data_IF_144837649154
#
_entry.id   IF_144837649154
#
_cell.length_a   1.000
_cell.length_b   1.000
_cell.length_c   1.000
_cell.angle_alpha   90.00
_cell.angle_beta   90.00
_cell.angle_gamma   90.00
#
_symmetry.space_group_name_H-M   'P 1'
#
loop_
_entity.id
_entity.type
_entity.pdbx_description
1 polymer ?
#
# COMPACT_ATOMS: atom_id res chain seq x y z
N UNK A 1 19.00 -20.43 1.26
CA UNK A 1 17.38 -19.87 1.62
C UNK A 1 17.37 -18.68 0.40
N UNK A 2 16.47 -18.97 0.06
CA UNK A 2 15.61 -17.25 -1.41
C UNK A 2 14.94 -16.61 -0.13
N UNK A 3 15.88 -15.56 -0.40
CA UNK A 3 15.15 -14.21 0.12
C UNK A 3 14.06 -13.78 -0.33
N UNK A 4 13.02 -14.44 0.15
CA UNK A 4 11.55 -14.08 -0.59
C UNK A 4 11.47 -12.25 -0.38
N UNK A 5 11.73 -11.63 -1.30
CA UNK A 5 11.65 -9.85 -1.17
C UNK A 5 10.28 -9.71 -0.51
N UNK A 6 10.29 -9.12 0.37
CA UNK A 6 8.78 -8.55 1.37
C UNK A 6 9.24 -6.83 0.86
N UNK A 7 7.78 -7.00 1.13
CA UNK A 7 7.43 -5.42 0.16
C UNK A 7 6.45 -4.93 1.74
N UNK A 8 6.95 -3.63 2.50
CA UNK A 8 6.36 -3.09 3.24
C UNK A 8 5.40 -1.93 2.70
N UNK A 9 3.63 -1.36 2.41
CA UNK A 9 3.06 -0.73 2.45
C UNK A 9 2.85 0.14 3.20
N UNK A 10 3.36 1.23 3.52
CA UNK A 10 2.29 2.19 4.43
C UNK A 10 1.28 2.88 4.04
N UNK A 11 0.05 2.72 4.57
CA UNK A 11 -1.10 3.37 4.60
C UNK A 11 -0.85 5.12 5.63
N UNK A 12 -0.83 5.52 4.63
CA UNK A 12 -0.23 7.14 5.66
C UNK A 12 -1.23 8.58 5.33
N UNK A 13 -1.78 9.30 6.03
CA UNK A 13 -2.43 10.39 5.74
C UNK A 13 -2.76 11.04 7.35
N UNK A 14 -2.61 12.44 6.96
CA UNK A 14 -2.61 13.27 8.23
C UNK A 14 -3.89 13.42 8.73
N UNK A 15 -5.04 13.71 7.66
CA UNK A 15 -6.34 13.83 7.79
C UNK A 15 -6.75 12.49 8.28
N UNK A 16 -7.80 12.88 9.10
CA UNK A 16 -8.59 12.06 9.55
C UNK A 16 -9.74 11.76 8.75
N UNK A 17 -10.55 10.14 8.49
CA UNK A 17 -11.03 9.56 8.24
C UNK A 17 -11.08 9.72 6.27
N UNK A 18 -9.91 9.56 6.51
CA UNK A 18 -9.37 9.66 4.97
C UNK A 18 -9.65 8.38 4.32
N UNK A 19 -10.07 7.28 4.89
CA UNK A 19 -9.63 5.61 4.74
C UNK A 19 -9.01 4.98 5.20
N UNK A 20 -7.69 5.13 5.81
CA UNK A 20 -6.79 4.57 6.09
C UNK A 20 -7.08 3.10 6.25
N UNK A 21 -7.77 3.06 7.91
CA UNK A 21 -8.31 1.37 7.82
C UNK A 21 -8.73 0.76 6.98
N UNK A 22 -9.74 1.42 6.89
CA UNK A 22 -10.47 0.78 5.17
C UNK A 22 -9.52 0.37 4.03
N UNK A 23 -8.86 1.07 3.94
CA UNK A 23 -7.96 0.91 2.55
C UNK A 23 -6.93 -0.07 3.05
N UNK A 24 -6.42 0.01 3.98
CA UNK A 24 -5.50 -1.05 4.56
C UNK A 24 -5.97 -2.54 4.91
N UNK A 25 -7.15 -2.77 5.61
CA UNK A 25 -7.77 -4.10 5.15
C UNK A 25 -8.07 -4.46 3.86
N UNK A 26 -8.56 -3.65 2.87
CA UNK A 26 -8.67 -4.24 1.78
C UNK A 26 -7.93 -4.47 1.20
N UNK A 27 -6.88 -3.96 0.90
CA UNK A 27 -5.84 -4.22 0.84
C UNK A 27 -5.15 -5.69 0.87
N UNK A 28 -4.67 -5.91 2.01
CA UNK A 28 -4.19 -6.83 2.91
C UNK A 28 -5.18 -7.86 2.07
N UNK A 29 -6.78 -7.99 2.65
CA UNK A 29 -7.48 -8.91 2.15
C UNK A 29 -7.05 -9.21 0.22
N UNK A 30 -6.74 -8.18 -0.41
CA UNK A 30 -6.94 -8.61 -1.78
C UNK A 30 -5.82 -9.32 -2.09
N UNK A 31 -4.48 -9.46 -1.31
CA UNK A 31 -3.70 -9.90 -1.91
C UNK A 31 -3.54 -11.78 -2.08
N UNK A 32 -3.16 -12.24 -2.74
CA UNK A 32 -2.59 -13.45 -3.02
C UNK A 32 -1.55 -13.87 -2.84
N UNK A 33 -1.02 -13.08 -2.27
CA UNK A 33 0.73 -13.35 -1.21
C UNK A 33 0.16 -13.72 0.43
N UNK A 34 1.08 -13.66 1.22
CA UNK A 34 1.12 -14.19 2.66
C UNK A 34 1.31 -13.02 2.96
N UNK A 35 0.15 -12.33 3.86
CA UNK A 35 0.24 -11.05 4.20
C UNK A 35 -0.41 -11.05 5.35
N UNK A 36 0.37 -9.45 6.25
CA UNK A 36 0.14 -9.30 7.35
C UNK A 36 -0.22 -8.16 7.17
N UNK A 37 -1.77 -7.37 8.28
CA UNK A 37 -1.78 -5.99 8.44
C UNK A 37 -1.55 -5.95 10.32
N UNK A 38 -0.66 -4.65 9.98
CA UNK A 38 -0.01 -4.19 11.03
C UNK A 38 -0.91 -2.86 11.76
N UNK A 39 -1.61 -2.94 12.57
CA UNK A 39 -2.52 -2.10 13.32
C UNK A 39 -1.75 -1.48 14.28
N UNK A 40 -1.35 -0.35 14.25
CA UNK A 40 -0.86 1.08 14.57
C UNK A 40 -1.63 1.93 14.90
N UNK A 41 -2.87 2.01 14.88
CA UNK A 41 -3.88 2.75 15.52
C UNK A 41 -4.42 2.73 16.49
N UNK A 42 -4.81 4.10 17.64
CA UNK A 42 -4.52 3.40 19.04
C UNK A 42 -6.11 2.84 19.09
N UNK A 43 -6.87 3.25 18.61
CA UNK A 43 -7.97 3.28 18.21
C UNK A 43 -8.50 1.78 18.09
N UNK A 44 -7.42 1.18 17.61
CA UNK A 44 -7.51 -0.44 17.15
C UNK A 44 -9.27 -0.81 16.26
N UNK A 45 -9.65 -0.14 15.38
CA UNK A 45 -10.10 -0.19 14.18
C UNK A 45 -10.71 -1.58 13.69
N UNK A 46 -8.98 -1.78 13.41
CA UNK A 46 -8.37 -3.26 12.51
C UNK A 46 -8.26 -4.43 13.44
N UNK A 47 -8.08 -4.38 14.44
CA UNK A 47 -8.08 -5.07 15.54
C UNK A 47 -9.27 -5.78 16.13
N UNK A 48 -10.52 -4.82 16.08
CA UNK A 48 -11.45 -5.30 16.28
C UNK A 48 -12.81 -5.79 15.27
N UNK A 49 -12.19 -5.24 14.04
CA UNK A 49 -13.03 -5.90 12.93
C UNK A 49 -12.33 -7.66 12.33
N UNK A 50 -10.91 -7.34 13.14
CA UNK A 50 -10.40 -8.76 12.53
C UNK A 50 -11.18 -9.90 13.72
N UNK A 51 -11.22 -9.31 15.20
CA UNK A 51 -11.79 -10.30 15.74
C UNK A 51 -13.36 -10.88 15.39
N UNK A 52 -13.71 -10.18 14.23
CA UNK A 52 -15.21 -10.58 13.81
C UNK A 52 -14.87 -11.37 12.60
N UNK A 53 -13.77 -11.20 12.42
CA UNK A 53 -13.45 -12.18 10.72
C UNK A 53 -13.60 -13.26 11.08
N UNK A 54 -14.04 -14.13 10.14
CA UNK A 54 -13.95 -15.87 10.15
C UNK A 54 -13.10 -16.38 9.67
N UNK A 55 -12.43 -15.80 8.38
CA UNK A 55 -11.29 -16.18 7.84
C UNK A 55 -9.72 -15.69 8.51
N UNK A 56 -9.30 -16.63 8.22
CA UNK A 56 -7.43 -16.60 9.11
C UNK A 56 -6.63 -15.42 8.35
N UNK A 57 -7.14 -14.91 7.04
CA UNK A 57 -6.42 -13.94 6.20
C UNK A 57 -6.93 -13.01 5.93
N UNK A 58 -6.30 -11.74 6.07
CA UNK A 58 -4.54 -11.87 6.23
C UNK A 58 -4.34 -11.97 7.58
N UNK A 59 -3.13 -12.30 8.26
CA UNK A 59 -2.71 -12.45 9.44
C UNK A 59 -2.73 -11.03 10.23
N UNK A 60 -3.13 -10.52 11.52
CA UNK A 60 -2.98 -9.08 12.13
C UNK A 60 -1.86 -9.68 12.85
N UNK A 61 -1.23 -7.86 13.06
CA UNK A 61 -0.12 -8.19 14.31
C UNK A 61 -0.51 -6.29 14.55
N UNK A 62 0.37 -6.34 16.08
CA UNK A 62 0.00 -4.97 16.66
C UNK A 62 1.54 -4.68 16.95
N UNK A 63 1.74 -3.25 16.68
CA UNK A 63 3.18 -3.13 17.43
C UNK A 63 3.38 -1.78 17.72
N UNK A 64 3.93 -1.14 18.29
CA UNK A 64 4.58 0.34 18.71
C UNK A 64 5.72 1.03 17.72
N UNK A 65 5.64 2.39 17.91
CA UNK A 65 7.03 2.68 16.83
C UNK A 65 7.89 2.56 17.08
N UNK A 66 8.44 2.55 18.17
CA UNK A 66 10.02 2.13 18.48
C UNK A 66 10.14 0.57 18.67
N UNK A 67 9.17 -0.51 18.40
CA UNK A 67 9.29 -1.92 18.23
C UNK A 67 8.94 -2.55 16.58
N UNK A 68 8.48 -1.70 15.54
CA UNK A 68 8.30 -1.58 14.27
C UNK A 68 9.10 -2.42 13.41
N UNK A 69 10.94 -2.27 13.62
CA UNK A 69 12.00 -2.61 12.99
C UNK A 69 11.80 -3.99 13.05
N UNK A 70 11.71 -4.37 14.48
CA UNK A 70 11.89 -5.74 14.87
C UNK A 70 10.88 -6.50 14.74
N UNK A 71 9.83 -5.83 14.56
CA UNK A 71 8.37 -6.67 14.16
C UNK A 71 8.53 -6.82 13.00
N UNK A 72 8.57 -6.18 11.93
CA UNK A 72 9.05 -6.44 10.67
C UNK A 72 9.93 -7.44 9.93
N UNK A 73 11.49 -7.34 10.92
CA UNK A 73 12.55 -8.33 10.82
C UNK A 73 11.57 -10.04 10.83
N UNK A 74 10.88 -9.28 12.34
CA UNK A 74 10.31 -11.15 12.78
C UNK A 74 9.58 -12.03 11.78
N UNK A 75 8.30 -10.78 11.94
CA UNK A 75 7.13 -10.84 10.35
C UNK A 75 7.61 -11.51 8.99
N UNK A 76 9.10 -11.21 8.91
CA UNK A 76 10.22 -11.42 7.50
C UNK A 76 10.23 -12.51 7.82
N UNK A 77 10.97 -13.08 9.14
CA UNK A 77 11.32 -14.47 9.30
C UNK A 77 10.47 -15.77 8.96
N UNK A 78 9.00 -15.27 10.01
CA UNK A 78 8.00 -15.88 9.52
C UNK A 78 7.57 -16.09 8.01
N UNK A 79 8.24 -15.41 7.35
CA UNK A 79 7.85 -16.17 5.66
C UNK A 79 6.85 -15.05 5.30
N UNK A 80 6.04 -13.73 5.77
CA UNK A 80 5.30 -12.74 5.26
C UNK A 80 6.10 -12.20 4.01
N UNK A 81 5.25 -12.03 3.42
CA UNK A 81 5.39 -11.90 1.59
C UNK A 81 5.35 -9.79 1.61
N UNK A 82 4.06 -9.97 2.16
CA UNK A 82 3.80 -8.43 1.98
C UNK A 82 3.04 -7.93 3.74
N UNK A 83 3.21 -7.00 3.97
CA UNK A 83 3.22 -6.26 5.28
C UNK A 83 2.32 -4.84 4.60
N UNK A 84 1.25 -4.52 5.69
CA UNK A 84 0.29 -3.48 5.19
C UNK A 84 0.35 -3.00 6.27
N UNK A 85 0.76 -1.82 6.66
CA UNK A 85 0.83 -1.30 8.15
C UNK A 85 -0.23 0.07 8.21
N UNK A 86 -1.21 0.08 8.89
CA UNK A 86 -1.89 1.37 9.26
C UNK A 86 -1.56 2.10 10.02
N UNK A 87 -1.19 3.35 9.53
CA UNK A 87 -1.19 4.27 10.62
C UNK A 87 -2.09 4.95 11.54
N UNK A 88 -1.56 5.59 12.55
CA UNK A 88 -2.40 6.23 13.57
C UNK A 88 -2.72 7.91 13.27
N UNK A 89 -3.74 8.17 13.57
CA UNK A 89 -4.06 9.56 12.89
C UNK A 89 -3.01 10.81 13.23
N UNK A 90 -2.46 11.71 12.71
CA UNK A 90 -2.30 13.19 12.53
C UNK A 90 -0.82 13.31 13.26
N UNK A 91 -0.12 12.81 14.13
CA UNK A 91 1.42 13.24 14.30
C UNK A 91 2.52 13.21 13.25
N UNK A 92 3.02 13.88 12.68
CA UNK A 92 3.64 14.06 11.63
C UNK A 92 4.63 13.56 12.02
N UNK A 93 5.73 13.21 13.42
CA UNK A 93 6.77 12.59 13.97
C UNK A 93 6.25 10.93 13.56
N UNK A 94 5.50 10.83 14.45
CA UNK A 94 4.51 8.98 13.95
C UNK A 94 4.96 9.06 12.89
N UNK A 95 3.98 9.20 12.04
CA UNK A 95 3.98 9.01 10.32
C UNK A 95 5.66 9.13 9.73
N UNK A 96 5.98 10.35 9.83
CA UNK A 96 7.18 10.06 9.19
C UNK A 96 8.35 8.72 10.05
N UNK A 97 8.49 8.41 11.05
CA UNK A 97 9.11 7.41 11.86
C UNK A 97 8.92 5.67 11.17
N UNK A 98 6.83 5.92 10.94
CA UNK A 98 6.38 4.47 9.97
C UNK A 98 6.50 4.61 8.57
N UNK A 99 6.94 5.75 7.73
CA UNK A 99 7.10 6.08 6.25
C UNK A 99 8.41 5.73 6.34
N UNK A 100 9.19 6.01 7.02
CA UNK A 100 10.81 5.26 7.20
C UNK A 100 11.13 4.33 6.43
N UNK A 101 10.49 3.21 7.24
CA UNK A 101 10.12 1.65 7.06
C UNK A 101 9.24 1.48 5.18
N UNK A 102 9.02 2.09 4.65
CA UNK A 102 8.53 1.91 3.80
C UNK A 102 8.95 1.59 2.44
N UNK A 103 8.42 0.46 1.36
CA UNK A 103 8.91 0.54 0.25
C UNK A 103 7.71 0.84 -0.86
N UNK A 104 6.53 1.26 -0.15
CA UNK A 104 5.65 1.89 -1.01
C UNK A 104 5.21 2.53 0.02
N UNK A 105 4.82 4.13 0.01
CA UNK A 105 3.88 4.87 0.43
C UNK A 105 1.92 5.09 -0.35
N UNK A 106 0.58 4.32 0.76
CA UNK A 106 -0.25 4.99 -0.21
C UNK A 106 -0.78 5.91 0.50
N UNK A 107 -1.23 7.16 -0.05
CA UNK A 107 -1.79 8.37 0.36
C UNK A 107 -3.23 8.57 0.03
N UNK A 108 -4.04 7.75 0.64
CA UNK A 108 -5.76 7.79 0.90
C UNK A 108 -6.02 9.71 1.24
N UNK A 109 -6.63 9.90 0.10
CA UNK A 109 -7.42 11.70 -0.51
C UNK A 109 -8.45 11.44 -0.45
N UNK A 110 -9.23 12.21 -0.03
CA UNK A 110 -10.76 11.96 -0.14
C UNK A 110 -10.79 13.77 -1.52
N UNK A 111 -11.85 13.62 -2.85
CA UNK A 111 -11.61 14.24 -3.52
C UNK A 111 -12.79 15.81 -2.71
N UNK A 112 -11.89 16.25 -2.17
CA UNK A 112 -12.35 17.79 -1.47
C UNK A 112 -11.34 18.46 -1.32
N UNK A 113 -11.50 19.92 -1.53
CA UNK A 113 -10.49 20.88 -1.36
C UNK A 113 -9.28 21.00 -0.44
N UNK A 114 -10.27 20.67 1.20
CA UNK A 114 -9.75 21.08 2.29
C UNK A 114 -8.77 19.51 2.62
N UNK A 115 -9.61 18.02 1.70
CA UNK A 115 -8.04 17.14 1.95
C UNK A 115 -6.79 17.55 1.05
N UNK A 116 -7.23 17.86 -0.46
CA UNK A 116 -6.06 18.42 -1.10
C UNK A 116 -5.08 19.37 -0.67
N UNK A 117 -5.39 20.04 -0.05
CA UNK A 117 -4.88 21.40 0.88
C UNK A 117 -3.81 20.62 2.25
N UNK A 118 -4.82 19.50 2.82
CA UNK A 118 -3.71 18.71 3.58
C UNK A 118 -2.71 17.37 3.14
N UNK A 119 -2.88 17.39 1.99
CA UNK A 119 -2.15 16.44 1.89
C UNK A 119 -0.91 16.69 1.31
N UNK A 120 -0.16 18.13 1.45
CA UNK A 120 1.02 18.91 0.77
C UNK A 120 2.09 17.86 2.10
N UNK A 121 1.45 18.10 3.07
CA UNK A 121 2.24 17.58 4.45
C UNK A 121 2.91 15.97 4.67
N UNK A 122 1.84 15.30 4.40
CA UNK A 122 2.01 13.66 3.90
C UNK A 122 3.19 13.13 2.65
N UNK A 123 3.04 14.05 1.62
CA UNK A 123 3.91 14.42 0.39
C UNK A 123 5.08 15.07 1.14
N UNK A 124 5.75 15.47 1.52
CA UNK A 124 6.61 15.99 1.73
C UNK A 124 7.66 15.12 3.50
N UNK A 125 6.63 14.42 3.86
CA UNK A 125 6.94 13.73 4.86
C UNK A 125 7.50 12.35 4.26
N UNK A 126 7.21 12.00 3.24
CA UNK A 126 7.51 10.49 1.55
C UNK A 126 8.41 11.20 1.00
N UNK A 127 8.81 12.29 0.81
CA UNK A 127 9.81 12.83 -0.15
C UNK A 127 11.16 13.04 0.91
N UNK A 128 10.97 13.47 2.13
CA UNK A 128 11.75 13.44 3.11
C UNK A 128 12.53 12.46 3.45
N UNK A 129 11.61 11.34 3.84
CA UNK A 129 12.33 10.01 3.68
C UNK A 129 12.74 9.24 2.30
N UNK A 130 12.55 9.97 1.26
CA UNK A 130 13.06 9.58 0.43
C UNK A 130 12.12 7.68 -0.40
N UNK A 131 11.10 7.66 0.33
CA UNK A 131 10.12 6.93 -0.19
C UNK A 131 9.10 7.06 -1.29
N UNK A 132 9.18 5.84 -2.36
CA UNK A 132 7.93 6.04 -3.50
C UNK A 132 6.91 5.95 -2.91
N UNK A 133 5.58 7.28 -3.41
CA UNK A 133 4.35 7.21 -2.98
C UNK A 133 3.35 7.08 -3.96
N UNK A 134 2.11 6.67 -3.31
CA UNK A 134 1.17 7.11 -4.84
C UNK A 134 -0.51 7.16 -4.02
N UNK A 135 -1.31 8.07 -4.64
CA UNK A 135 -2.49 8.20 -3.81
C UNK A 135 -3.50 7.69 -4.16
N UNK A 136 -4.15 7.59 -3.24
CA UNK A 136 -5.33 6.70 -3.35
C UNK A 136 -6.83 7.79 -3.20
N UNK A 137 -7.18 7.79 -4.87
CA UNK A 137 -8.92 8.72 -4.34
C UNK A 137 -9.57 7.84 -3.59
N UNK A 138 -10.27 8.10 -2.54
CA UNK A 138 -10.84 7.28 -1.21
C UNK A 138 -12.26 8.23 -1.26
N UNK A 139 -13.30 7.32 -1.12
CA UNK A 139 -14.50 8.21 -0.81
C UNK A 139 -14.90 8.85 -1.98
N UNK A 140 -14.65 8.80 -2.92
CA UNK A 140 -14.94 9.08 -4.28
C UNK A 140 -16.42 8.98 -4.45
N UNK A 141 -17.42 10.49 -5.02
CA UNK A 141 -18.37 10.09 -5.45
C UNK A 141 -18.56 10.22 -7.15
N UNK A 142 -19.55 9.09 -7.31
CA UNK A 142 -19.57 8.76 -9.26
C UNK A 142 -19.73 10.12 -9.79
N UNK A 143 -19.14 10.59 -11.05
CA UNK A 143 -19.64 11.55 -11.76
C UNK A 143 -19.35 12.84 -11.35
N UNK A 144 -18.50 12.62 -9.66
CA UNK A 144 -18.15 14.41 -10.23
C UNK A 144 -17.02 14.73 -10.22
N UNK A 145 -17.61 16.35 -10.59
CA UNK A 145 -15.89 16.87 -10.94
C UNK A 145 -15.41 16.91 -10.01
N UNK A 146 -15.24 16.89 -9.23
CA UNK A 146 -14.32 17.28 -7.38
C UNK A 146 -13.47 16.19 -7.93
N UNK A 147 -13.88 14.88 -8.80
CA UNK A 147 -12.93 13.43 -8.49
C UNK A 147 -11.66 13.79 -9.93
N UNK A 148 -12.53 14.19 -11.07
CA UNK A 148 -11.48 14.86 -11.77
C UNK A 148 -10.64 15.93 -11.69
N UNK A 149 -10.82 16.79 -11.21
CA UNK A 149 -10.56 17.95 -10.30
C UNK A 149 -9.27 17.60 -9.88
N UNK A 150 -9.56 16.45 -8.76
CA UNK A 150 -8.58 15.89 -7.52
C UNK A 150 -7.65 14.93 -8.44
N UNK A 151 -7.84 14.19 -9.28
CA UNK A 151 -6.81 13.41 -10.07
C UNK A 151 -6.53 14.00 -10.63
N UNK A 152 -6.26 15.47 -11.49
CA UNK A 152 -5.63 16.59 -12.21
C UNK A 152 -4.80 16.91 -11.06
N UNK A 153 -4.86 17.23 -9.82
CA UNK A 153 -4.03 18.08 -8.92
C UNK A 153 -3.07 17.52 -8.47
N UNK A 154 -3.91 15.58 -8.01
CA UNK A 154 -2.71 14.76 -7.74
C UNK A 154 -1.55 14.29 -8.49
N UNK A 155 -1.86 14.30 -10.11
CA UNK A 155 -0.84 13.70 -10.93
C UNK A 155 -0.06 14.33 -10.80
N UNK A 156 0.17 16.14 -10.49
CA UNK A 156 1.43 16.49 -10.41
C UNK A 156 2.37 16.37 -9.58
N UNK A 157 1.88 15.94 -8.45
CA UNK A 157 2.79 15.63 -7.13
C UNK A 157 3.56 14.15 -7.66
N UNK A 158 2.52 13.27 -8.04
CA UNK A 158 2.75 11.76 -7.85
C UNK A 158 1.34 11.00 -8.79
N UNK A 159 1.76 9.81 -8.71
CA UNK A 159 0.79 9.06 -9.52
C UNK A 159 -0.67 8.86 -8.36
N UNK A 160 -1.28 8.29 -9.14
CA UNK A 160 -2.88 7.99 -8.29
C UNK A 160 -2.90 7.01 -8.91
N UNK A 161 -2.87 5.50 -8.08
CA UNK A 161 -2.62 3.93 -7.62
C UNK A 161 -4.37 3.53 -8.51
N UNK A 162 -5.32 4.22 -7.32
CA UNK A 162 -6.58 4.26 -8.41
C UNK A 162 -7.85 4.81 -7.33
N UNK A 163 -8.83 4.69 -7.81
CA UNK A 163 -10.34 5.59 -7.13
C UNK A 163 -11.22 4.29 -6.53
N UNK A 164 -11.12 4.44 -5.07
CA UNK A 164 -12.37 4.06 -4.63
C UNK A 164 -13.12 4.44 -4.03
N UNK A 165 -14.18 4.28 -4.90
CA UNK A 165 -15.83 4.88 -4.80
C UNK A 165 -16.08 4.91 -3.56
N UNK A 166 -17.46 6.09 -2.61
CA UNK A 166 -17.99 5.87 -1.40
C UNK A 166 -18.82 5.10 -1.74
N UNK A 167 -19.24 3.93 -0.69
CA UNK A 167 -20.25 2.87 -0.98
C UNK A 167 -20.74 2.08 0.53
N UNK A 168 -21.76 2.43 1.45
CA UNK A 168 -22.42 1.89 2.34
C UNK A 168 -21.82 0.92 2.80
N UNK A 169 -21.36 -0.38 1.66
CA UNK A 169 -21.09 -1.37 1.97
C UNK A 169 -19.84 -1.31 2.89
N UNK A 170 -18.69 -0.32 2.43
CA UNK A 170 -17.48 -0.61 2.94
C UNK A 170 -17.87 -0.45 4.85
N UNK A 171 -18.84 0.33 5.39
CA UNK A 171 -18.78 0.70 6.51
C UNK A 171 -19.65 -0.46 7.49
N UNK A 172 -20.46 -1.38 6.44
CA UNK A 172 -21.20 -2.28 6.25
C UNK A 172 -19.85 -3.51 7.02
N UNK A 173 -19.48 -4.31 6.17
CA UNK A 173 -18.16 -5.36 6.12
C UNK A 173 -16.95 -4.71 7.53
N UNK A 174 -16.83 -3.36 7.89
CA UNK A 174 -16.26 -3.55 8.64
C UNK A 174 -16.84 -3.78 10.27
N UNK A 175 -17.97 -4.25 10.51
CA UNK A 175 -18.62 -4.14 11.49
C UNK A 175 -18.95 -5.70 11.87
N UNK A 176 -18.86 -6.69 10.61
CA UNK A 176 -18.73 -8.39 10.97
C UNK A 176 -17.57 -8.96 10.56
N UNK A 177 -16.40 -7.80 9.87
CA UNK A 177 -15.17 -9.02 9.67
C UNK A 177 -14.88 -9.04 8.66
N UNK A 178 -16.26 -8.64 7.31
CA UNK A 178 -15.91 -9.06 5.93
C UNK A 178 -15.02 -8.16 5.63
N UNK A 179 -15.17 -8.40 4.48
CA UNK A 179 -14.22 -7.29 3.51
C UNK A 179 -15.74 -6.80 1.94
N UNK A 180 -15.05 -6.16 1.33
CA UNK A 180 -16.08 -5.75 0.29
C UNK A 180 -16.03 -7.11 -0.81
N UNK A 181 -15.21 -7.60 -0.89
CA UNK A 181 -14.56 -8.86 -1.64
C UNK A 181 -15.71 -9.74 -1.27
N UNK A 182 -16.01 -9.80 0.34
CA UNK A 182 -16.76 -10.97 0.74
C UNK A 182 -17.79 -10.84 0.67
N UNK A 183 -18.50 -9.52 0.40
CA UNK A 183 -19.82 -9.06 0.34
C UNK A 183 -20.27 -8.99 -0.96
N UNK A 184 -19.41 -8.43 -2.01
CA UNK A 184 -19.84 -8.26 -3.20
C UNK A 184 -19.11 -8.46 -4.44
N UNK A 185 -18.49 -9.67 -4.63
CA UNK A 185 -17.18 -10.62 -4.95
C UNK A 185 -17.05 -10.06 -6.70
N UNK A 186 -18.52 -10.24 -7.43
CA UNK A 186 -18.53 -9.07 -8.59
C UNK A 186 -18.47 -7.73 -8.90
N UNK A 187 -18.86 -7.09 -7.79
CA UNK A 187 -19.24 -5.70 -7.31
C UNK A 187 -18.14 -4.78 -7.83
N UNK A 188 -18.25 -3.79 -8.15
CA UNK A 188 -17.29 -2.51 -8.91
C UNK A 188 -16.50 -1.86 -7.59
N UNK A 189 -16.76 -1.80 -6.31
CA UNK A 189 -16.09 -1.82 -5.49
C UNK A 189 -14.72 -2.91 -5.43
N UNK A 190 -15.11 -4.25 -5.28
CA UNK A 190 -14.16 -5.41 -5.48
C UNK A 190 -13.18 -5.53 -6.76
N UNK A 191 -13.82 -4.91 -7.58
CA UNK A 191 -12.82 -4.23 -8.93
C UNK A 191 -11.76 -3.20 -8.57
N UNK A 192 -12.04 -2.68 -8.15
CA UNK A 192 -11.29 -1.59 -7.39
C UNK A 192 -10.59 -1.59 -6.65
N UNK A 193 -10.86 -2.49 -5.59
CA UNK A 193 -9.33 -3.04 -4.67
C UNK A 193 -8.80 -3.69 -5.30
N UNK A 194 -9.16 -4.42 -6.64
CA UNK A 194 -8.27 -5.57 -7.34
C UNK A 194 -7.29 -5.06 -7.72
N UNK A 195 -7.87 -3.93 -8.70
CA UNK A 195 -7.11 -3.03 -9.31
C UNK A 195 -5.64 -2.34 -8.48
N UNK A 196 -5.94 -1.88 -7.29
CA UNK A 196 -5.02 -1.49 -6.24
C UNK A 196 -4.22 -2.46 -5.87
N UNK A 197 -4.78 -3.90 -5.61
CA UNK A 197 -3.97 -4.53 -5.73
C UNK A 197 -2.76 -5.00 -6.73
N UNK A 198 -3.42 -4.83 -8.08
CA UNK A 198 -2.54 -5.24 -9.09
C UNK A 198 -1.28 -4.31 -9.26
N UNK A 199 -1.68 -2.55 -8.58
CA UNK A 199 -0.89 -1.70 -8.77
C UNK A 199 0.28 -2.10 -7.72
N UNK A 200 0.06 -2.65 -6.60
CA UNK A 200 1.11 -2.81 -5.43
C UNK A 200 1.52 -4.36 -5.97
N UNK A 201 0.91 -5.08 -6.74
CA UNK A 201 1.92 -6.49 -6.93
C UNK A 201 2.58 -6.23 -7.67
N UNK A 202 2.53 -5.25 -9.04
CA UNK A 202 3.56 -4.61 -10.17
C UNK A 202 4.45 -4.42 -9.16
N UNK A 203 4.60 -3.18 -8.41
CA UNK A 203 5.75 -2.95 -7.49
C UNK A 203 6.46 -4.20 -6.58
N UNK A 204 6.01 -5.00 -6.03
CA UNK A 204 6.42 -5.95 -5.65
C UNK A 204 7.52 -6.91 -6.52
N UNK A 205 7.02 -7.12 -7.52
CA UNK A 205 7.34 -7.95 -8.77
C UNK A 205 8.68 -6.87 -9.36
N UNK A 206 8.76 -5.57 -9.66
CA UNK A 206 9.81 -4.70 -9.99
C UNK A 206 10.80 -4.67 -8.37
N UNK A 207 10.62 -4.79 -7.05
CA UNK A 207 11.23 -4.55 -6.40
C UNK A 207 12.12 -5.87 -5.96
N UNK A 208 11.38 -7.34 -5.98
CA UNK A 208 11.78 -8.50 -6.11
C UNK A 208 13.11 -8.23 -7.43
N UNK A 209 12.77 -7.97 -8.75
CA UNK A 209 13.71 -7.42 -9.86
C UNK A 209 15.63 -7.28 -9.80
N UNK A 210 15.03 -5.79 -8.64
CA UNK A 210 16.07 -4.73 -8.57
C UNK A 210 16.87 -5.34 -7.07
N UNK A 211 16.19 -6.44 -6.20
CA UNK A 211 16.94 -6.79 -4.69
C UNK A 211 17.39 -8.42 -5.64
N UNK A 212 17.47 -8.99 -6.47
CA UNK A 212 17.88 -10.04 -7.36
C UNK A 212 18.09 -9.78 -9.14
N UNK A 213 19.32 -8.77 -9.53
CA UNK A 213 19.24 -8.66 -10.30
C UNK A 213 20.08 -9.88 -11.21
N UNK A 214 19.11 -10.41 -12.12
CA UNK A 214 19.78 -11.20 -13.01
C UNK A 214 21.41 -11.47 -13.29
N UNK A 215 22.08 -11.51 -12.88
CA UNK A 215 23.24 -12.07 -13.56
C UNK A 215 23.65 -11.91 -15.33
N UNK A 216 23.33 -10.72 -16.08
CA UNK A 216 23.37 -11.34 -17.78
C UNK A 216 24.61 -11.86 -17.28
N UNK A 217 24.61 -12.97 -18.28
CA UNK A 217 25.69 -13.75 -18.86
C UNK A 217 26.40 -12.51 -19.63
N UNK A 218 27.90 -12.57 -19.71
CA UNK A 218 28.89 -11.44 -20.24
C UNK A 218 28.50 -12.55 -21.75
N UNK A 219 28.41 -11.23 -22.82
CA UNK A 219 28.11 -11.29 -24.16
C UNK A 219 29.27 -12.10 -24.81
N UNK A 220 29.84 -13.32 -24.89
CA UNK A 220 31.32 -13.95 -25.71
C UNK A 220 31.38 -12.56 -27.02
N UNK A 221 32.22 -11.86 -26.74
CA UNK A 221 32.89 -11.24 -27.86
C UNK A 221 33.53 -12.36 -28.74
N UNK A 222 32.98 -12.71 -29.71
CA UNK A 222 33.44 -13.26 -30.99
C UNK A 222 34.80 -12.39 -31.18
N UNK A 223 36.07 -12.93 -31.43
CA UNK A 223 37.01 -12.81 -32.09
C UNK A 223 37.07 -12.83 -33.37
N UNK A 224 36.81 -11.46 -34.19
CA UNK A 224 37.05 -11.56 -35.48
C UNK A 224 38.41 -12.09 -36.22
N UNK A 225 38.78 -12.62 -36.77
CA UNK A 225 39.74 -13.56 -37.97
C UNK A 225 40.16 -12.52 -38.72
N UNK A 226 41.29 -11.94 -38.23
CA UNK A 226 42.60 -11.02 -39.15
C UNK A 226 42.47 -11.52 -40.16
N UNK A 227 42.31 -11.79 -40.98
CA UNK A 227 42.77 -11.81 -42.51
C UNK A 227 43.94 -11.67 -43.31
N UNK A 228 45.08 -12.04 -43.10
CA UNK A 228 46.58 -11.20 -43.29
C UNK A 228 46.47 -12.00 -45.14
N UNK A 229 46.25 -10.89 -45.83
CA UNK A 229 46.47 -10.92 -47.39
C UNK A 229 48.34 -10.36 -47.05
N UNK A 230 49.37 -11.80 -47.34
CA UNK A 230 50.47 -11.31 -47.55
C UNK A 230 50.40 -10.71 -49.71
#
# INVERSE_FOLDING_TARGET
MSSNARMHVVVASQKGGAGKSTLAMHLAAAADVRTVLLDMDPQQTLARWWQSREADTPALAQTTIGQLSTKLEALGVEGYELCVIDTPPAVSASIAAVTASADLVLIPVRPSPADLWAVGATIEIARKAEKPFAFVLSQATRGATLVTQAMAALSEHGRVAGVVHSRVGFAGVLADGRTIMDHEPKGQATKEIEALWAYVAERMGDSKKARNPVKSKPRKVVAGKVVANG
#
